data_IF_547688033353
#
_entry.id   IF_547688033353
#
_cell.length_a   1.000
_cell.length_b   1.000
_cell.length_c   1.000
_cell.angle_alpha   90.00
_cell.angle_beta   90.00
_cell.angle_gamma   90.00
#
_symmetry.space_group_name_H-M   'P 1'
#
loop_
_entity.id
_entity.type
_entity.pdbx_description
1 polymer ?
#
# COMPACT_ATOMS: atom_id res chain seq x y z
N UNK A 1 -42.77 -0.25 38.50
CA UNK A 1 -41.57 0.41 37.90
C UNK A 1 -41.48 0.66 38.71
N UNK A 2 -40.53 1.27 39.60
CA UNK A 2 -40.09 2.43 39.95
C UNK A 2 -40.09 3.88 39.55
N UNK A 3 -40.33 5.17 40.18
CA UNK A 3 -39.61 6.34 39.41
C UNK A 3 -38.69 6.18 38.75
N UNK A 4 -37.59 6.21 39.87
CA UNK A 4 -35.91 6.08 39.15
C UNK A 4 -35.95 5.01 38.15
N UNK A 5 -36.61 3.44 37.75
CA UNK A 5 -36.15 3.14 37.06
C UNK A 5 -36.86 3.58 35.41
N UNK A 6 -38.01 3.90 35.57
CA UNK A 6 -38.46 4.81 34.34
C UNK A 6 -37.59 5.92 34.05
N UNK A 7 -36.64 6.54 34.48
CA UNK A 7 -35.97 7.66 34.54
C UNK A 7 -34.75 7.01 33.88
N UNK A 8 -34.30 5.87 34.19
CA UNK A 8 -32.75 5.46 33.79
C UNK A 8 -33.15 5.20 32.82
N UNK A 9 -34.47 4.18 32.30
CA UNK A 9 -34.98 3.68 31.13
C UNK A 9 -34.72 4.49 30.39
N UNK A 10 -34.98 5.50 30.31
CA UNK A 10 -35.74 6.58 29.48
C UNK A 10 -34.38 7.78 29.12
N UNK A 11 -33.73 7.90 30.02
CA UNK A 11 -32.15 8.10 30.03
C UNK A 11 -31.43 7.28 29.20
N UNK A 12 -31.41 5.97 29.27
CA UNK A 12 -30.29 4.94 28.66
C UNK A 12 -31.33 4.63 27.10
N UNK A 13 -32.41 5.14 26.70
CA UNK A 13 -33.04 5.13 25.47
C UNK A 13 -32.19 5.77 24.58
N UNK A 14 -32.05 7.08 24.99
CA UNK A 14 -31.53 8.26 24.49
C UNK A 14 -30.00 8.03 24.34
N UNK A 15 -29.27 7.75 25.49
CA UNK A 15 -28.15 8.18 25.81
C UNK A 15 -27.46 6.76 24.73
N UNK A 16 -28.29 5.81 24.84
CA UNK A 16 -27.22 4.24 23.96
C UNK A 16 -27.11 4.45 22.88
N UNK A 17 -28.07 4.89 21.64
CA UNK A 17 -28.28 5.21 20.39
C UNK A 17 -27.44 6.58 19.72
N UNK A 18 -27.17 7.33 20.65
CA UNK A 18 -26.43 8.78 20.67
C UNK A 18 -24.99 8.18 20.67
N UNK A 19 -24.57 7.35 21.59
CA UNK A 19 -23.17 6.90 21.62
C UNK A 19 -22.81 5.87 20.52
N UNK A 20 -24.20 4.93 20.37
CA UNK A 20 -23.45 4.09 19.18
C UNK A 20 -23.56 5.03 18.04
N UNK A 21 -23.79 5.53 17.25
CA UNK A 21 -24.11 6.71 16.44
C UNK A 21 -22.61 7.58 16.59
N UNK A 22 -22.06 7.90 17.42
CA UNK A 22 -20.85 8.61 17.69
C UNK A 22 -19.71 8.00 17.28
N UNK A 23 -20.05 6.43 17.70
CA UNK A 23 -18.76 5.37 17.60
C UNK A 23 -18.84 4.97 16.00
N UNK A 24 -19.88 4.69 15.67
CA UNK A 24 -20.07 4.87 14.42
C UNK A 24 -19.08 5.64 13.56
N UNK A 25 -19.61 7.14 13.73
CA UNK A 25 -19.34 8.15 12.97
C UNK A 25 -17.67 8.10 13.25
N UNK A 26 -17.57 8.08 14.30
CA UNK A 26 -15.34 8.10 14.34
C UNK A 26 -15.02 7.03 13.73
N UNK A 27 -15.67 5.53 13.90
CA UNK A 27 -15.40 4.99 13.45
C UNK A 27 -14.96 4.96 11.93
N UNK A 28 -16.17 5.16 10.92
CA UNK A 28 -15.78 5.52 9.43
C UNK A 28 -15.09 7.01 9.55
N UNK A 29 -14.67 7.84 10.06
CA UNK A 29 -13.89 9.02 10.37
C UNK A 29 -12.01 8.37 10.18
N UNK A 30 -12.37 8.10 11.07
CA UNK A 30 -10.47 6.94 11.10
C UNK A 30 -10.39 5.94 10.21
N UNK A 31 -11.25 5.62 9.43
CA UNK A 31 -11.27 4.52 8.31
C UNK A 31 -10.90 4.92 7.25
N UNK A 32 -11.47 6.16 6.75
CA UNK A 32 -11.35 7.36 5.74
C UNK A 32 -10.38 8.28 5.90
N UNK A 33 -9.98 8.73 7.30
CA UNK A 33 -8.88 9.37 6.89
C UNK A 33 -7.58 9.60 6.19
N UNK A 34 -7.07 10.55 5.44
CA UNK A 34 -6.69 10.68 3.97
C UNK A 34 -5.06 9.82 4.51
N UNK A 35 -4.52 9.32 3.67
CA UNK A 35 -3.05 8.87 3.94
C UNK A 35 -2.48 10.66 3.68
N UNK A 36 -1.65 10.86 4.98
CA UNK A 36 -1.08 11.91 4.79
C UNK A 36 0.74 11.87 5.11
N UNK A 37 1.10 12.21 4.08
CA UNK A 37 2.70 11.98 4.08
C UNK A 37 3.36 13.09 5.38
N UNK A 38 2.93 13.21 6.57
CA UNK A 38 3.56 13.62 7.62
C UNK A 38 3.38 12.34 8.67
N UNK A 39 2.40 11.44 8.17
CA UNK A 39 2.50 10.13 9.01
C UNK A 39 2.97 8.83 8.18
N UNK A 40 3.28 9.06 7.24
CA UNK A 40 4.82 8.30 6.64
C UNK A 40 5.96 8.02 7.63
N UNK A 41 6.19 6.40 6.99
CA UNK A 41 6.98 5.45 8.10
C UNK A 41 7.52 4.97 6.80
N UNK A 42 7.03 4.17 5.68
CA UNK A 42 7.81 3.87 4.58
C UNK A 42 7.59 3.65 3.89
N UNK A 43 7.77 2.85 2.54
CA UNK A 43 7.21 2.11 1.27
C UNK A 43 8.46 1.24 0.78
N UNK A 44 7.69 -0.16 0.83
CA UNK A 44 8.51 -1.29 0.46
C UNK A 44 7.70 -1.84 -0.79
N UNK A 45 8.56 -2.41 -1.50
CA UNK A 45 8.33 -3.13 -3.13
C UNK A 45 9.03 -4.38 -3.07
N UNK A 46 8.21 -5.18 -3.60
CA UNK A 46 8.80 -6.91 -3.80
C UNK A 46 8.55 -7.48 -5.12
N UNK A 47 8.98 -7.78 -5.90
CA UNK A 47 8.24 -8.59 -7.63
C UNK A 47 9.31 -9.46 -7.53
N UNK A 48 8.97 -10.28 -8.66
CA UNK A 48 9.48 -11.40 -9.38
C UNK A 48 8.51 -12.32 -9.74
N UNK A 49 9.27 -13.94 -9.64
CA UNK A 49 8.02 -14.90 -10.45
C UNK A 49 6.80 -15.35 -9.21
N UNK A 50 6.04 -15.70 -9.41
CA UNK A 50 5.10 -15.58 -8.60
C UNK A 50 5.43 -16.43 -7.47
N UNK A 51 6.38 -17.84 -7.43
CA UNK A 51 6.94 -18.49 -6.39
C UNK A 51 8.40 -18.51 -6.23
N UNK A 52 8.67 -17.17 -6.38
CA UNK A 52 9.89 -16.80 -5.85
C UNK A 52 10.39 -15.11 -6.10
N UNK A 53 9.57 -14.25 -5.08
CA UNK A 53 9.97 -12.46 -5.02
C UNK A 53 11.08 -12.01 -4.89
N UNK A 54 12.18 -12.40 -5.31
CA UNK A 54 13.73 -11.84 -5.92
C UNK A 54 14.50 -10.68 -5.49
N UNK A 55 13.29 -9.69 -5.81
CA UNK A 55 13.81 -8.43 -6.23
C UNK A 55 12.82 -7.44 -5.15
N UNK A 56 13.26 -7.11 -4.44
CA UNK A 56 12.90 -6.02 -3.09
C UNK A 56 13.53 -5.18 -2.91
N UNK A 57 12.93 -3.65 -2.89
CA UNK A 57 13.03 -2.55 -1.74
C UNK A 57 12.41 -2.54 -0.54
N UNK A 58 13.13 -1.98 0.67
CA UNK A 58 12.61 -0.99 1.91
C UNK A 58 12.97 0.44 1.77
N UNK A 59 12.57 1.26 2.29
CA UNK A 59 12.68 2.74 2.38
C UNK A 59 13.18 2.73 3.59
N UNK A 60 12.52 1.86 4.62
CA UNK A 60 13.17 2.19 6.17
C UNK A 60 14.31 1.52 6.14
N UNK A 61 14.88 0.95 5.86
CA UNK A 61 16.43 0.18 6.20
C UNK A 61 17.11 0.38 4.65
N UNK A 62 16.73 0.82 3.64
CA UNK A 62 17.26 0.69 2.49
C UNK A 62 18.20 -0.22 2.00
N UNK A 63 17.67 -1.46 2.24
CA UNK A 63 18.25 -2.76 1.67
C UNK A 63 17.62 -2.55 0.01
N UNK A 64 17.46 -2.95 -0.71
CA UNK A 64 18.06 -3.21 -2.00
C UNK A 64 18.13 -4.31 -2.84
N UNK A 65 17.63 -5.10 -3.48
CA UNK A 65 18.40 -6.45 -3.57
C UNK A 65 17.56 -6.55 -5.15
N UNK A 66 18.07 -7.05 -6.18
CA UNK A 66 17.82 -7.36 -7.89
C UNK A 66 18.66 -8.30 -8.22
N UNK A 67 17.98 -8.57 -9.12
CA UNK A 67 18.80 -9.84 -10.17
C UNK A 67 19.09 -8.87 -11.40
N UNK A 68 20.15 -8.56 -11.83
CA UNK A 68 20.86 -7.92 -12.92
C UNK A 68 20.58 -8.93 -14.47
N UNK A 69 21.20 -8.23 -15.46
CA UNK A 69 20.62 -8.50 -16.76
C UNK A 69 21.44 -10.32 -16.78
N UNK A 70 22.77 -10.36 -15.95
CA UNK A 70 23.90 -11.48 -15.74
C UNK A 70 23.40 -12.51 -15.32
N UNK A 71 21.77 -12.91 -14.34
CA UNK A 71 21.52 -13.13 -13.58
C UNK A 71 21.98 -13.51 -12.39
N UNK A 72 22.63 -12.12 -11.73
CA UNK A 72 23.64 -12.15 -10.74
C UNK A 72 22.35 -11.48 -9.36
N UNK A 73 22.63 -11.79 -8.89
CA UNK A 73 22.06 -11.50 -7.07
C UNK A 73 22.98 -9.88 -7.17
N UNK A 74 22.42 -9.22 -7.01
CA UNK A 74 23.04 -7.59 -6.50
C UNK A 74 22.16 -7.00 -5.48
N UNK A 75 22.93 -7.07 -4.33
CA UNK A 75 22.69 -6.52 -2.86
C UNK A 75 23.16 -5.12 -2.64
N UNK A 76 22.50 -3.68 -2.10
CA UNK A 76 23.22 -2.58 -2.16
C UNK A 76 22.27 -1.84 -0.61
N UNK A 77 22.94 -1.27 -0.42
CA UNK A 77 22.31 -0.15 0.71
C UNK A 77 21.71 1.35 -0.27
N UNK A 78 20.41 1.15 -0.39
CA UNK A 78 20.01 2.59 -1.26
C UNK A 78 18.69 3.44 -0.62
N UNK A 79 18.97 4.53 -0.53
CA UNK A 79 17.96 5.32 0.25
C UNK A 79 17.58 6.41 -0.94
N UNK A 80 16.56 6.86 -1.04
CA UNK A 80 15.56 7.57 -1.25
C UNK A 80 15.65 8.41 -0.45
N UNK A 81 15.44 9.89 -0.85
CA UNK A 81 15.37 11.18 -0.28
C UNK A 81 13.55 11.23 0.38
N UNK A 82 13.59 12.03 0.69
CA UNK A 82 12.27 12.81 1.37
C UNK A 82 11.74 13.11 0.14
N UNK A 83 12.18 13.95 -0.29
CA UNK A 83 11.93 14.06 -1.81
C UNK A 83 11.43 13.25 -3.07
N UNK A 84 11.67 12.54 -3.25
CA UNK A 84 11.85 11.00 -4.02
C UNK A 84 10.66 10.65 -3.31
N UNK A 85 10.22 9.89 -1.63
CA UNK A 85 9.52 9.34 -1.26
C UNK A 85 7.67 10.31 -0.99
N UNK A 86 8.25 11.37 -0.88
CA UNK A 86 7.21 12.44 -1.06
C UNK A 86 6.49 12.53 -2.62
N UNK A 87 7.20 12.44 -3.95
CA UNK A 87 6.99 12.26 -5.09
C UNK A 87 6.33 10.94 -4.76
N UNK A 88 6.74 9.70 -4.84
CA UNK A 88 5.73 8.22 -4.78
C UNK A 88 4.63 8.35 -3.79
N UNK A 89 4.40 9.33 -3.15
CA UNK A 89 3.39 8.86 -1.78
C UNK A 89 2.27 10.11 -3.24
N UNK A 90 2.25 11.18 -3.63
CA UNK A 90 1.59 11.67 -4.49
C UNK A 90 0.95 11.15 -5.43
N UNK A 91 2.19 10.08 -6.23
CA UNK A 91 2.19 9.29 -7.56
C UNK A 91 0.82 8.14 -6.96
N UNK A 92 1.18 7.77 -5.75
CA UNK A 92 0.46 6.77 -5.15
C UNK A 92 -1.39 6.99 -5.27
N UNK A 93 -1.25 8.63 -4.74
CA UNK A 93 -2.28 9.49 -4.49
C UNK A 93 -3.52 9.66 -5.53
N UNK A 94 -2.53 10.39 -6.59
CA UNK A 94 -2.89 10.57 -7.89
C UNK A 94 -3.76 9.50 -8.59
N UNK A 95 -3.10 8.11 -8.51
CA UNK A 95 -3.48 6.59 -9.07
C UNK A 95 -4.55 6.12 -8.47
N UNK A 96 -5.09 6.62 -7.41
CA UNK A 96 -5.72 6.05 -6.23
C UNK A 96 -5.34 4.55 -5.73
N UNK A 97 -4.45 4.96 -5.33
CA UNK A 97 -3.67 3.17 -4.68
C UNK A 97 -4.64 2.91 -3.40
N UNK A 98 -4.71 4.03 -2.52
CA UNK A 98 -5.63 3.60 -1.35
C UNK A 98 -6.42 2.79 -1.82
N UNK A 99 -7.02 3.52 -2.80
CA UNK A 99 -9.14 2.39 -2.87
C UNK A 99 -8.88 1.18 -3.65
N UNK A 100 -7.02 0.92 -4.39
CA UNK A 100 -7.17 -0.26 -4.81
C UNK A 100 -7.32 -1.47 -3.90
N UNK A 101 -8.03 -2.73 -4.74
CA UNK A 101 -7.72 -3.99 -3.83
C UNK A 101 -6.71 -4.45 -3.25
N UNK A 102 -6.86 -5.26 -2.63
CA UNK A 102 -5.70 -5.84 -1.55
C UNK A 102 -4.85 -7.09 -2.95
N UNK A 103 -5.87 -7.61 -3.60
CA UNK A 103 -5.27 -8.56 -4.34
C UNK A 103 -5.31 -8.52 -5.65
N UNK A 104 -5.11 -8.61 -6.49
CA UNK A 104 -5.24 -8.48 -8.27
C UNK A 104 -4.34 -9.30 -8.78
N UNK A 105 -4.67 -10.56 -9.01
CA UNK A 105 -3.92 -11.80 -8.93
C UNK A 105 -4.44 -12.11 -10.39
N UNK A 106 -3.50 -13.11 -11.12
CA UNK A 106 -3.97 -13.65 -12.29
C UNK A 106 -4.50 -15.10 -12.33
N UNK A 107 -5.41 -14.76 -13.22
CA UNK A 107 -6.30 -16.57 -12.73
C UNK A 107 -5.45 -18.02 -13.07
N UNK A 108 -5.21 -18.45 -12.36
CA UNK A 108 -4.18 -19.59 -11.85
C UNK A 108 -4.70 -20.99 -13.14
N UNK A 109 -5.86 -20.70 -14.16
CA UNK A 109 -6.06 -21.84 -14.95
C UNK A 109 -5.14 -21.68 -16.05
N UNK A 110 -5.23 -20.11 -16.39
CA UNK A 110 -4.46 -19.56 -18.15
C UNK A 110 -2.82 -19.17 -17.79
N UNK A 111 -2.02 -20.31 -16.62
CA UNK A 111 -0.89 -20.65 -17.55
C UNK A 111 0.25 -19.81 -16.11
N UNK A 112 0.67 -20.81 -14.90
CA UNK A 112 1.02 -19.93 -13.75
C UNK A 112 2.21 -19.29 -13.88
N UNK A 113 3.10 -19.72 -14.95
CA UNK A 113 4.58 -19.67 -15.09
C UNK A 113 5.38 -18.98 -15.56
N UNK A 114 4.32 -17.73 -16.06
CA UNK A 114 5.08 -16.10 -17.15
C UNK A 114 4.60 -14.83 -16.03
N UNK A 115 3.72 -14.92 -14.98
CA UNK A 115 2.87 -13.63 -14.52
C UNK A 115 4.41 -13.25 -13.35
N UNK A 116 4.70 -12.04 -13.74
CA UNK A 116 5.12 -11.18 -12.81
C UNK A 116 4.53 -10.77 -11.39
N UNK A 117 4.65 -11.54 -10.05
CA UNK A 117 4.19 -10.81 -9.11
C UNK A 117 4.46 -9.13 -8.47
N UNK A 118 4.19 -8.16 -8.40
CA UNK A 118 4.26 -6.97 -7.46
C UNK A 118 3.58 -7.03 -6.01
N UNK A 119 4.53 -6.92 -4.97
CA UNK A 119 3.55 -6.82 -3.40
C UNK A 119 4.52 -5.10 -2.94
N UNK A 120 3.63 -4.47 -3.52
CA UNK A 120 3.63 -2.78 -2.99
C UNK A 120 2.68 -2.15 -1.60
N UNK A 121 3.94 -1.80 -0.60
CA UNK A 121 3.18 -1.61 0.74
C UNK A 121 3.58 -0.36 0.80
N UNK A 122 2.79 0.27 1.67
CA UNK A 122 2.88 2.04 1.96
C UNK A 122 2.34 2.00 3.87
N UNK A 123 3.61 2.00 4.06
CA UNK A 123 3.24 2.37 6.02
C UNK A 123 3.42 3.46 6.61
N UNK A 124 2.04 3.86 6.88
CA UNK A 124 2.10 5.24 8.07
C UNK A 124 2.38 4.71 9.63
N UNK A 125 2.16 5.47 10.54
CA UNK A 125 1.76 5.43 11.67
C UNK A 125 0.83 4.47 12.15
N UNK A 126 -0.78 4.92 11.57
CA UNK A 126 -1.76 4.38 12.73
C UNK A 126 -1.97 3.20 11.36
N UNK A 127 -2.14 3.24 10.36
CA UNK A 127 -1.99 2.32 9.11
C UNK A 127 -1.22 2.01 8.54
N UNK A 128 -1.63 0.98 7.02
CA UNK A 128 -0.90 0.28 5.84
C UNK A 128 -1.73 0.33 5.01
N UNK A 129 -1.19 0.08 3.72
CA UNK A 129 -2.13 0.05 2.36
C UNK A 129 -0.77 -0.73 1.49
N UNK A 130 -1.29 -2.13 1.45
CA UNK A 130 -0.44 -3.24 0.73
C UNK A 130 -1.34 -4.01 0.03
N UNK A 131 -0.77 -3.63 -1.62
CA UNK A 131 -1.36 -4.45 -2.76
C UNK A 131 -0.61 -5.33 -3.43
N UNK A 132 -1.43 -6.41 -4.09
CA UNK A 132 -0.40 -7.66 -4.56
C UNK A 132 -1.24 -7.34 -5.69
N UNK A 133 -0.35 -7.45 -6.66
CA UNK A 133 -0.42 -7.32 -8.10
C UNK A 133 0.01 -7.75 -8.80
N UNK A 134 -0.38 -9.02 -10.04
CA UNK A 134 0.35 -10.00 -10.56
C UNK A 134 -0.28 -9.48 -12.26
N UNK A 135 1.42 -9.40 -13.07
CA UNK A 135 0.91 -8.75 -14.66
C UNK A 135 0.49 -9.43 -15.32
N UNK A 136 -0.19 -10.38 -15.19
CA UNK A 136 -1.33 -11.00 -16.38
C UNK A 136 -2.54 -10.84 -15.51
N UNK A 137 -3.03 -10.24 -14.63
CA UNK A 137 -4.33 -9.88 -14.10
C UNK A 137 -5.29 -8.81 -15.04
N UNK A 138 -6.36 -9.80 -15.09
CA UNK A 138 -7.52 -9.60 -15.88
C UNK A 138 -8.74 -9.07 -15.78
N UNK A 139 -8.33 -7.73 -15.27
CA UNK A 139 -9.57 -7.27 -13.98
C UNK A 139 -9.71 -5.85 -15.16
N UNK A 140 -10.34 -4.78 -14.26
CA UNK A 140 -10.00 -3.36 -14.63
C UNK A 140 -8.80 -2.49 -15.48
N UNK A 141 -9.08 -2.38 -16.83
CA UNK A 141 -8.22 -1.49 -16.89
C UNK A 141 -7.45 -0.46 -16.42
N UNK A 142 -8.63 0.17 -15.44
CA UNK A 142 -7.57 1.23 -15.09
C UNK A 142 -7.18 0.52 -13.87
N UNK A 143 -7.37 -0.32 -13.13
CA UNK A 143 -6.37 -0.89 -12.43
C UNK A 143 -4.90 -1.32 -12.91
N UNK A 144 -5.14 -2.00 -13.99
CA UNK A 144 -4.16 -2.72 -14.91
C UNK A 144 -3.07 -1.50 -14.93
N UNK A 145 -3.12 -0.49 -15.55
CA UNK A 145 -2.56 0.82 -15.77
C UNK A 145 -1.93 1.55 -14.53
N UNK A 146 -3.00 1.50 -13.89
CA UNK A 146 -2.44 2.65 -12.33
C UNK A 146 -0.79 2.08 -11.86
N UNK A 147 -1.62 0.47 -11.78
CA UNK A 147 -0.59 -0.17 -11.23
C UNK A 147 0.96 -0.47 -11.74
N UNK A 148 0.63 -0.55 -13.41
CA UNK A 148 1.94 -0.06 -14.27
C UNK A 148 2.86 0.71 -14.23
N UNK A 149 1.88 1.97 -13.85
CA UNK A 149 2.33 3.39 -14.00
C UNK A 149 3.19 3.46 -12.50
N UNK A 150 2.62 3.07 -11.21
CA UNK A 150 3.13 3.30 -9.96
C UNK A 150 3.95 2.08 -9.93
N UNK A 151 4.30 1.18 -10.87
CA UNK A 151 5.93 0.29 -10.59
C UNK A 151 6.43 0.86 -11.07
N UNK A 152 6.49 1.21 -12.66
CA UNK A 152 7.74 2.14 -13.31
C UNK A 152 7.89 3.33 -12.42
N UNK A 153 7.24 4.20 -12.10
CA UNK A 153 7.90 5.58 -11.33
C UNK A 153 8.43 5.41 -9.89
N UNK A 154 8.26 3.83 -8.93
CA UNK A 154 8.77 3.56 -8.33
C UNK A 154 10.01 2.82 -8.85
N UNK A 155 10.11 2.36 -9.79
CA UNK A 155 11.71 1.36 -10.54
C UNK A 155 12.65 2.94 -10.84
N UNK A 156 11.83 3.95 -11.90
CA UNK A 156 12.60 4.69 -12.40
C UNK A 156 13.19 5.41 -10.80
N UNK A 157 12.26 5.80 -9.96
CA UNK A 157 12.64 6.60 -8.75
C UNK A 157 14.54 5.68 -8.29
N UNK A 158 13.88 4.18 -8.02
CA UNK A 158 15.02 3.41 -7.78
C UNK A 158 16.49 3.28 -8.34
N UNK A 159 16.07 3.93 -10.22
CA UNK A 159 17.30 3.75 -10.60
C UNK A 159 18.00 4.95 -10.82
N UNK A 160 17.10 5.98 -10.09
CA UNK A 160 17.76 7.24 -10.47
C UNK A 160 18.75 7.17 -9.17
N UNK A 161 18.23 6.87 -7.84
CA UNK A 161 18.71 6.78 -7.03
C UNK A 161 20.27 6.42 -6.49
N UNK A 162 20.27 5.07 -7.60
CA UNK A 162 21.54 4.12 -7.25
C UNK A 162 22.37 4.75 -8.45
N UNK A 163 21.63 5.61 -9.57
CA UNK A 163 23.20 6.37 -10.24
C UNK A 163 23.37 7.61 -9.73
N UNK A 164 23.16 8.08 -8.35
CA UNK A 164 23.23 8.84 -7.88
C UNK A 164 24.24 8.51 -6.75
N UNK A 165 24.90 7.67 -6.46
CA UNK A 165 25.51 6.78 -5.44
C UNK A 165 26.61 6.32 -6.24
N UNK A 166 26.63 6.25 -7.98
CA UNK A 166 28.09 6.02 -8.87
C UNK A 166 28.71 7.44 -9.30
N UNK A 167 28.28 8.60 -8.64
CA UNK A 167 28.83 9.47 -8.60
C UNK A 167 29.53 10.13 -8.15
#
# INVERSE_FOLDING_TARGET
>A
MSDRSKKIFFALTIIVPFLAYCFYYYGMMIKNAPYRFSDFESMSIQFGPVDSLINKYDSKTGDYQYVNKQDSLVKMHLRLTNDDLLYLHHKAADLGFWDFPVKELADSTKGKNKSIRYIIEFKYKKKSKRVVYDSGFEGDIRLIDANKTLIKEIQQSLYTAEERLKK
#
